data_IF_273612176601
#
_entry.id   IF_273612176601
#
_cell.length_a   1.000
_cell.length_b   1.000
_cell.length_c   1.000
_cell.angle_alpha   90.00
_cell.angle_beta   90.00
_cell.angle_gamma   90.00
#
_symmetry.space_group_name_H-M   'P 1'
#
loop_
_entity.id
_entity.type
_entity.pdbx_description
1 polymer ?
#
# COMPACT_ATOMS: atom_id res chain seq x y z
N UNK A 1 3.99 -3.38 -8.42
CA UNK A 1 2.90 -4.99 -8.70
C UNK A 1 1.92 -4.52 -9.50
N UNK A 2 1.26 -6.01 -9.76
CA UNK A 2 -0.56 -5.56 -10.44
C UNK A 2 -1.21 -6.34 -9.24
N UNK A 3 -2.50 -5.81 -9.10
CA UNK A 3 -3.88 -6.34 -8.70
C UNK A 3 -4.52 -6.53 -9.84
N UNK A 4 -5.39 -7.80 -9.73
CA UNK A 4 -6.35 -8.00 -10.87
C UNK A 4 -7.76 -8.04 -9.83
N UNK A 5 -8.49 -7.23 -10.30
CA UNK A 5 -9.79 -7.45 -9.32
C UNK A 5 -10.83 -8.38 -10.07
N UNK A 6 -11.59 -9.01 -9.20
CA UNK A 6 -12.67 -9.81 -9.97
C UNK A 6 -13.32 -9.72 -10.81
N UNK A 7 -13.55 -8.12 -11.55
CA UNK A 7 -14.17 -8.01 -12.58
C UNK A 7 -13.43 -7.67 -13.65
N UNK A 8 -11.89 -8.15 -13.92
CA UNK A 8 -10.67 -8.88 -14.10
C UNK A 8 -9.67 -6.96 -14.40
N UNK A 9 -10.28 -6.06 -13.78
CA UNK A 9 -9.35 -4.98 -13.71
C UNK A 9 -8.71 -5.11 -13.45
N UNK A 10 -7.25 -4.52 -13.74
CA UNK A 10 -5.64 -4.18 -13.17
C UNK A 10 -5.71 -2.66 -12.52
N UNK A 11 -5.32 -3.47 -11.13
CA UNK A 11 -4.76 -2.17 -10.42
C UNK A 11 -3.26 -1.90 -10.10
N UNK A 12 -2.53 -1.25 -10.11
CA UNK A 12 -1.00 -0.53 -10.35
C UNK A 12 -1.27 -0.16 -9.23
N UNK A 13 0.01 -0.91 -8.47
CA UNK A 13 1.04 -0.28 -7.35
C UNK A 13 2.25 -0.14 -7.49
N UNK A 14 2.77 1.08 -6.71
CA UNK A 14 4.22 1.89 -6.99
C UNK A 14 4.72 1.78 -5.38
N UNK A 15 5.54 1.22 -5.55
CA UNK A 15 6.34 1.32 -3.99
C UNK A 15 6.99 2.67 -4.31
N UNK A 16 6.70 3.95 -3.48
CA UNK A 16 7.43 5.33 -3.15
C UNK A 16 8.69 5.45 -2.35
N UNK A 17 8.68 4.63 -1.66
CA UNK A 17 9.48 4.86 -0.63
C UNK A 17 9.70 3.15 0.38
N UNK A 18 11.14 3.35 1.41
CA UNK A 18 11.28 2.11 2.06
C UNK A 18 11.85 2.41 2.85
N UNK A 19 11.86 2.44 4.30
CA UNK A 19 12.13 3.05 5.50
C UNK A 19 12.28 2.11 6.21
N UNK A 20 13.51 1.22 6.35
CA UNK A 20 14.13 0.30 6.88
C UNK A 20 14.46 0.04 8.24
N UNK A 21 14.72 1.30 8.72
CA UNK A 21 14.91 2.12 9.91
C UNK A 21 13.69 1.47 10.71
N UNK A 22 12.65 2.45 9.98
CA UNK A 22 11.13 2.44 10.70
C UNK A 22 10.64 1.36 10.22
N UNK A 23 10.88 0.48 9.52
CA UNK A 23 10.54 -0.76 8.80
C UNK A 23 8.55 -0.05 8.45
N UNK A 24 9.18 0.79 7.75
CA UNK A 24 7.92 1.21 7.18
C UNK A 24 8.33 1.31 5.08
N UNK A 25 6.92 1.41 4.79
CA UNK A 25 6.95 1.25 2.98
C UNK A 25 5.80 1.80 3.07
N UNK A 26 5.83 2.79 1.89
CA UNK A 26 5.01 3.47 1.11
C UNK A 26 4.73 3.15 0.27
N UNK A 27 3.45 2.73 -0.06
CA UNK A 27 3.08 2.39 -1.65
C UNK A 27 1.60 3.27 -1.89
N UNK A 28 1.81 3.75 -3.18
CA UNK A 28 1.37 4.34 -3.51
C UNK A 28 0.48 3.69 -4.88
N UNK A 29 -1.11 3.92 -4.89
CA UNK A 29 -2.18 3.26 -5.82
C UNK A 29 -2.75 4.70 -6.48
N UNK A 30 -2.36 5.35 -7.92
CA UNK A 30 -2.21 6.09 -8.88
C UNK A 30 -4.25 6.32 -9.17
N UNK A 31 -3.94 5.24 -9.08
CA UNK A 31 -5.86 4.97 -9.73
C UNK A 31 -7.19 4.97 -9.11
N UNK A 32 -6.26 5.24 -7.86
CA UNK A 32 -7.04 5.31 -6.09
C UNK A 32 -6.73 7.21 -5.58
N UNK A 33 -6.07 7.23 -6.55
CA UNK A 33 -5.66 8.66 -6.29
C UNK A 33 -5.11 8.61 -4.59
N UNK A 34 -4.60 7.65 -3.87
CA UNK A 34 -4.17 7.14 -2.64
C UNK A 34 -3.01 6.45 -2.27
N UNK A 35 -2.42 6.91 -1.19
CA UNK A 35 -1.01 6.41 -0.70
C UNK A 35 -1.20 5.85 0.84
N UNK A 36 -0.69 4.72 0.64
CA UNK A 36 -0.68 4.15 2.17
C UNK A 36 0.20 3.21 2.37
N UNK A 37 0.70 3.70 4.09
CA UNK A 37 2.29 3.40 4.92
C UNK A 37 1.66 2.31 5.30
N UNK A 38 2.91 1.53 5.41
CA UNK A 38 2.44 0.35 6.20
C UNK A 38 3.68 -0.53 7.13
N UNK A 39 3.58 -0.67 8.58
CA UNK A 39 4.58 -0.74 9.24
C UNK A 39 4.81 -2.03 9.58
N UNK A 40 5.45 -2.87 9.85
CA UNK A 40 6.02 -4.11 10.59
C UNK A 40 6.49 -4.10 11.98
N UNK A 41 6.81 -2.64 12.64
CA UNK A 41 7.15 -2.23 13.71
C UNK A 41 6.42 -3.34 15.36
N UNK A 42 5.51 -3.50 14.72
CA UNK A 42 4.97 -4.57 15.94
C UNK A 42 4.70 -6.19 15.94
N UNK A 43 5.88 -6.69 14.91
CA UNK A 43 5.54 -8.04 14.20
C UNK A 43 4.67 -8.46 13.52
N UNK A 44 3.81 -7.22 13.18
CA UNK A 44 2.75 -7.69 11.97
C UNK A 44 2.62 -6.49 11.33
N UNK A 45 1.89 -6.75 9.53
CA UNK A 45 1.96 -5.80 9.06
C UNK A 45 0.84 -5.25 9.25
N UNK A 46 1.05 -3.64 9.37
CA UNK A 46 -0.31 -3.06 9.74
C UNK A 46 -0.40 -1.41 8.87
N UNK A 47 -1.46 -0.67 8.74
CA UNK A 47 -1.41 0.41 8.27
C UNK A 47 -1.11 1.53 9.29
N UNK A 48 0.08 2.12 8.90
CA UNK A 48 0.04 3.54 10.29
C UNK A 48 -1.25 4.26 10.25
N UNK A 49 -1.24 5.05 11.36
CA UNK A 49 -2.77 5.96 12.11
C UNK A 49 -2.74 6.71 10.83
N UNK A 50 -1.91 7.36 10.56
CA UNK A 50 -1.94 8.05 8.94
C UNK A 50 -1.20 7.63 8.04
N UNK A 51 -1.59 6.76 7.73
CA UNK A 51 -1.02 5.30 6.53
C UNK A 51 -1.70 5.99 5.28
N UNK A 52 -2.98 6.29 5.36
CA UNK A 52 -3.37 7.13 4.23
C UNK A 52 -3.61 8.25 3.85
N UNK A 53 -3.19 9.15 2.82
CA UNK A 53 -3.12 9.94 2.49
C UNK A 53 -3.73 10.28 0.98
N UNK A 54 -3.85 11.67 0.26
CA UNK A 54 -4.27 11.80 -0.91
C UNK A 54 -2.92 12.19 -1.73
N UNK A 55 -2.49 11.14 -2.89
CA UNK A 55 -1.30 12.19 -3.82
C UNK A 55 -1.70 13.47 -4.28
N UNK A 56 -3.04 13.57 -4.74
CA UNK A 56 -3.42 14.95 -5.12
C UNK A 56 -4.40 15.32 -4.96
N UNK A 57 -4.70 16.93 -4.15
CA UNK A 57 -5.66 17.20 -3.36
C UNK A 57 -6.86 17.94 -4.61
N UNK A 58 -5.98 17.77 -6.06
CA UNK A 58 -7.20 18.62 -6.71
C UNK A 58 -7.93 17.67 -7.75
N UNK A 59 -7.49 16.37 -7.23
CA UNK A 59 -8.12 15.33 -7.84
C UNK A 59 -8.97 14.44 -7.29
N UNK A 60 -10.37 13.98 -7.36
CA UNK A 60 -11.37 12.93 -6.13
C UNK A 60 -10.43 11.95 -6.07
N UNK A 61 -10.14 11.63 -4.82
CA UNK A 61 -9.87 10.31 -4.14
C UNK A 61 -10.87 9.22 -3.90
N UNK A 62 -10.37 7.98 -4.20
CA UNK A 62 -11.54 6.93 -4.00
C UNK A 62 -11.84 6.48 -2.76
N UNK A 63 -12.37 6.85 -2.11
CA UNK A 63 -13.41 6.32 -0.63
C UNK A 63 -12.59 5.16 -0.37
N UNK A 64 -13.66 4.25 -1.36
CA UNK A 64 -13.62 3.18 -1.33
C UNK A 64 -12.85 2.03 -2.32
N UNK A 65 -11.67 1.58 -1.22
CA UNK A 65 -10.39 0.83 -1.73
C UNK A 65 -11.43 -0.91 -1.53
N UNK A 66 -11.12 -1.48 -2.62
CA UNK A 66 -11.71 -2.80 -2.83
C UNK A 66 -10.65 -3.59 -1.72
N UNK A 67 -11.58 -4.57 -0.85
CA UNK A 67 -10.57 -5.55 0.29
C UNK A 67 -9.51 -6.08 -0.78
N UNK A 68 -9.90 -6.94 -1.85
CA UNK A 68 -8.53 -7.76 -2.51
C UNK A 68 -7.49 -6.80 -2.88
N UNK A 69 -8.39 -5.53 -2.76
CA UNK A 69 -6.72 -4.69 -3.37
C UNK A 69 -6.07 -3.98 -1.45
N UNK A 70 -7.11 -3.95 -0.81
CA UNK A 70 -6.33 -4.08 0.30
C UNK A 70 -5.50 -5.36 1.14
N UNK A 71 -5.55 -6.23 0.94
CA UNK A 71 -5.40 -7.71 1.11
C UNK A 71 -4.07 -7.71 0.25
N UNK A 72 -3.81 -7.17 -0.53
CA UNK A 72 -2.79 -7.76 -1.51
C UNK A 72 -1.32 -6.83 -1.75
N UNK A 73 -2.10 -5.03 -1.29
CA UNK A 73 -0.99 -4.01 -0.69
C UNK A 73 -0.75 -4.72 0.82
N UNK A 74 -1.32 -5.37 1.73
CA UNK A 74 -0.82 -5.78 3.06
C UNK A 74 0.25 -6.93 2.91
N UNK A 75 -0.48 -7.94 2.09
CA UNK A 75 1.32 -8.70 1.55
C UNK A 75 2.22 -8.40 0.76
N UNK A 76 1.76 -7.68 -0.17
CA UNK A 76 3.50 -6.66 -0.86
C UNK A 76 3.97 -6.48 0.05
N UNK A 77 3.31 -5.46 0.68
CA UNK A 77 4.43 -4.51 1.82
C UNK A 77 5.01 -5.46 2.94
N UNK A 78 4.66 -6.79 3.21
CA UNK A 78 4.93 -7.46 4.13
C UNK A 78 6.37 -8.45 3.53
N UNK A 79 5.95 -8.61 1.98
CA UNK A 79 7.17 -8.85 1.43
C UNK A 79 8.30 -8.30 1.16
N UNK A 80 8.11 -6.93 0.85
CA UNK A 80 9.16 -5.42 1.00
C UNK A 80 9.65 -5.39 2.21
N UNK A 81 8.97 -5.85 3.11
CA UNK A 81 9.50 -5.32 4.46
C UNK A 81 9.91 -6.66 5.23
N UNK A 82 10.15 -8.08 4.40
CA UNK A 82 10.22 -9.28 5.37
C UNK A 82 11.73 -9.66 4.21
N UNK A 83 11.76 -8.80 2.95
CA UNK A 83 13.05 -9.20 2.14
C UNK A 83 14.14 -9.32 3.17
N UNK A 84 14.17 -8.13 3.73
CA UNK A 84 15.42 -8.00 4.75
C UNK A 84 16.00 -9.12 6.02
N UNK A 85 14.59 -9.85 6.17
CA UNK A 85 14.88 -10.89 7.15
C UNK A 85 15.80 -11.73 6.92
N UNK A 86 16.14 -11.93 5.63
CA UNK A 86 16.75 -12.60 4.40
C UNK A 86 18.78 -12.26 4.63
#
# INVERSE_FOLDING_TARGET
MIIIRSNGEAVELKVVSVDRRKREVVIEIPKYNSQFTFSDMTGRIALTENGRQVINKTQPATIHVARSVYAGLAMWAGSILGDSRR
#
